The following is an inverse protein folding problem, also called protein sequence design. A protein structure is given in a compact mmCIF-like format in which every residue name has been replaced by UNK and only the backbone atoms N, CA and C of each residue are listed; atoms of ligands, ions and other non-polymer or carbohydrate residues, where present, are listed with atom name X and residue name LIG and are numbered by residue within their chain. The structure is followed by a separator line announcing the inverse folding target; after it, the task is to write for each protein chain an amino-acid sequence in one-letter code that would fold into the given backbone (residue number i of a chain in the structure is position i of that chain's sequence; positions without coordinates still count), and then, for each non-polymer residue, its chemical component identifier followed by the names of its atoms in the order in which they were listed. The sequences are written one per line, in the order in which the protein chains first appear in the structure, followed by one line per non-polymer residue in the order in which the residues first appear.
data_IF_610003993990
#
_entry.id   IF_610003993990
#
_cell.length_a   1.000
_cell.length_b   1.000
_cell.length_c   1.000
_cell.angle_alpha   90.00
_cell.angle_beta   90.00
_cell.angle_gamma   90.00
#
_symmetry.space_group_name_H-M   'P 1'
#
loop_
_entity.id
_entity.type
_entity.pdbx_description
1 polymer ?
#
# COMPACT_ATOMS: atom_id res chain seq x y z
N UNK A 1 22.23 16.43 -6.13
CA UNK A 1 21.12 16.48 -5.36
C UNK A 1 19.81 14.90 -6.10
N UNK A 2 20.11 13.86 -5.46
CA UNK A 2 19.00 12.97 -5.41
C UNK A 2 17.91 13.48 -5.54
N UNK A 3 17.32 13.42 -6.71
CA UNK A 3 15.85 13.56 -6.83
C UNK A 3 14.71 12.27 -6.19
N UNK A 4 13.76 12.32 -5.38
CA UNK A 4 13.31 11.18 -5.43
C UNK A 4 12.11 10.68 -6.62
N UNK A 5 12.43 9.26 -6.59
CA UNK A 5 11.87 8.71 -7.82
C UNK A 5 10.54 9.05 -7.39
N UNK A 6 9.93 9.44 -8.36
CA UNK A 6 8.48 9.72 -8.30
C UNK A 6 7.76 8.27 -7.59
N UNK A 7 7.99 7.02 -8.01
CA UNK A 7 7.24 5.80 -7.34
C UNK A 7 7.16 6.00 -6.24
N UNK A 8 8.80 6.40 -5.63
CA UNK A 8 8.81 5.79 -4.34
C UNK A 8 8.63 6.90 -3.36
N UNK A 9 8.14 8.03 -4.05
CA UNK A 9 7.49 9.44 -3.18
C UNK A 9 5.77 8.35 -2.74
N UNK A 10 5.20 7.97 -4.48
CA UNK A 10 3.40 7.35 -4.42
C UNK A 10 3.66 6.43 -3.00
N UNK A 11 4.66 5.29 -3.55
CA UNK A 11 4.69 4.34 -2.26
C UNK A 11 4.90 4.55 -0.82
N UNK A 12 5.58 5.70 -0.50
CA UNK A 12 5.59 6.14 0.50
C UNK A 12 4.55 6.70 1.58
N UNK A 13 3.73 7.50 0.32
CA UNK A 13 2.22 8.31 0.53
C UNK A 13 1.11 6.78 0.96
N UNK A 14 1.23 6.23 -0.41
CA UNK A 14 0.49 5.44 -0.33
C UNK A 14 0.41 4.47 0.98
N UNK A 15 1.28 3.58 1.48
CA UNK A 15 1.60 2.73 2.35
C UNK A 15 1.11 3.73 3.94
N UNK A 16 1.52 4.95 3.77
CA UNK A 16 1.23 5.67 4.69
C UNK A 16 -0.25 5.52 4.90
N UNK A 17 -1.10 5.77 4.10
CA UNK A 17 -2.90 6.08 4.10
C UNK A 17 -2.90 4.96 4.56
N UNK A 18 -2.96 3.67 3.98
CA UNK A 18 -3.37 2.38 3.94
C UNK A 18 -3.19 1.82 5.70
N UNK A 19 -2.12 1.88 6.30
CA UNK A 19 -1.50 1.25 7.74
C UNK A 19 -2.69 2.05 8.40
N UNK A 20 -2.86 3.98 8.18
CA UNK A 20 -4.12 4.12 9.24
C UNK A 20 -5.45 3.72 9.01
N UNK A 21 -5.61 3.76 7.32
CA UNK A 21 -7.10 3.38 7.43
C UNK A 21 -7.21 1.58 7.94
N UNK A 22 -6.33 0.84 7.86
CA UNK A 22 -6.28 -0.57 8.23
C UNK A 22 -6.18 -0.61 9.82
N UNK A 23 -5.76 0.18 10.93
CA UNK A 23 -5.63 0.69 12.29
C UNK A 23 -6.97 0.87 12.27
N UNK A 24 -7.58 1.97 11.81
CA UNK A 24 -9.13 2.48 12.30
C UNK A 24 -10.14 1.71 11.78
N UNK A 25 -9.88 0.79 10.62
CA UNK A 25 -10.76 -0.60 10.47
C UNK A 25 -10.72 -1.95 11.13
N UNK A 26 -9.63 -1.86 11.99
CA UNK A 26 -9.50 -2.73 13.21
C UNK A 26 -9.96 -2.66 14.53
N UNK A 27 -10.00 -1.64 14.64
CA UNK A 27 -10.30 -0.07 16.00
C UNK A 27 -12.48 -0.60 15.70
N UNK A 28 -12.59 -0.68 14.74
CA UNK A 28 -13.91 -0.56 15.07
C UNK A 28 -14.86 -1.41 15.20
N UNK A 29 -16.56 -1.54 15.52
CA UNK A 29 -17.27 -2.59 16.09
C UNK A 29 -17.47 -3.34 14.29
N UNK A 30 -17.30 -4.38 14.06
CA UNK A 30 -16.64 -5.18 12.64
C UNK A 30 -18.20 -5.38 11.86
N UNK A 31 -18.72 -4.37 11.27
CA UNK A 31 -19.61 -4.85 9.95
C UNK A 31 -19.09 -5.57 9.58
N UNK A 32 -19.83 -6.70 8.79
CA UNK A 32 -19.38 -8.10 7.99
C UNK A 32 -18.11 -7.75 6.61
N UNK A 33 -18.11 -6.51 6.41
CA UNK A 33 -18.25 -6.04 5.29
C UNK A 33 -16.29 -5.94 5.02
N UNK A 34 -15.21 -6.19 6.08
CA UNK A 34 -14.24 -5.36 5.95
C UNK A 34 -13.09 -6.31 5.86
N UNK A 35 -13.00 -7.58 6.26
CA UNK A 35 -12.20 -8.51 6.72
C UNK A 35 -11.22 -9.00 5.15
N UNK A 36 -11.41 -9.46 4.55
CA UNK A 36 -10.73 -10.00 3.47
C UNK A 36 -10.53 -8.55 2.57
N UNK A 37 -11.34 -7.43 2.18
CA UNK A 37 -10.49 -5.51 2.22
C UNK A 37 -9.09 -5.59 2.78
N UNK A 38 -9.24 -5.75 4.16
CA UNK A 38 -8.41 -5.26 4.77
C UNK A 38 -7.20 -6.13 4.69
N UNK A 39 -7.46 -7.74 4.80
CA UNK A 39 -6.09 -8.07 4.80
C UNK A 39 -5.49 -8.15 3.64
N UNK A 40 -6.21 -7.67 2.45
CA UNK A 40 -5.71 -7.12 0.82
C UNK A 40 -5.05 -6.21 1.10
N UNK A 41 -5.30 -5.55 2.02
CA UNK A 41 -4.63 -3.93 2.10
C UNK A 41 -3.31 -4.13 3.43
N UNK A 42 -3.04 -5.09 4.06
CA UNK A 42 -2.21 -5.16 5.06
C UNK A 42 -1.02 -5.71 4.28
N UNK A 43 -1.21 -7.08 3.35
CA UNK A 43 -0.50 -7.55 2.25
C UNK A 43 0.50 -6.68 1.52
N UNK A 44 -0.56 -5.71 0.91
CA UNK A 44 -0.43 -4.57 -0.29
C UNK A 44 0.70 -3.70 0.56
N UNK A 45 0.38 -3.31 1.89
CA UNK A 45 1.10 -2.33 3.03
C UNK A 45 2.75 -3.11 3.07
N UNK A 46 2.29 -4.10 3.05
CA UNK A 46 3.71 -5.07 3.82
C UNK A 46 4.67 -5.10 2.30
N UNK A 47 4.22 -4.88 0.93
CA UNK A 47 5.08 -5.40 0.21
C UNK A 47 5.58 -3.49 -0.05
N UNK A 48 4.62 -2.63 -0.15
CA UNK A 48 5.24 -1.52 0.06
C UNK A 48 6.02 -0.95 0.29
N UNK A 49 6.13 -1.20 2.34
CA UNK A 49 7.09 -1.35 3.27
C UNK A 49 8.35 -1.46 2.72
N UNK A 50 8.44 -3.18 1.86
CA UNK A 50 9.50 -3.85 2.04
C UNK A 50 10.31 -3.06 0.73
N UNK A 51 9.38 -2.94 -0.67
CA UNK A 51 9.98 -2.08 -1.70
C UNK A 51 10.80 -0.92 -0.81
N UNK A 52 10.28 -0.21 -0.45
CA UNK A 52 10.51 1.27 0.06
C UNK A 52 12.27 1.09 0.43
N UNK A 53 12.43 -0.12 1.55
CA UNK A 53 13.19 -0.49 2.26
C UNK A 53 14.09 -0.63 1.27
N UNK A 54 13.82 -1.58 0.21
CA UNK A 54 15.05 -2.35 -0.71
C UNK A 54 15.65 -1.01 -1.91
N UNK A 55 15.55 0.33 -1.70
CA UNK A 55 15.66 1.80 -2.03
C UNK A 55 17.33 1.58 -2.42
N UNK A 56 17.42 1.77 -4.37
CA UNK A 56 18.89 1.59 -4.80
C UNK A 56 18.72 0.09 -5.42
N UNK A 57 18.64 -0.73 -5.01
CA UNK A 57 18.71 -2.11 -5.49
C UNK A 57 17.31 -2.63 -5.75
N UNK A 58 16.24 -2.26 -6.34
CA UNK A 58 15.11 -3.27 -7.14
C UNK A 58 14.99 -3.23 -8.37
N UNK A 59 14.46 -4.80 -8.50
CA UNK A 59 14.86 -4.81 -9.83
C UNK A 59 13.23 -4.28 -10.73
N UNK A 60 13.35 -4.17 -12.26
CA UNK A 60 12.14 -3.75 -12.59
C UNK A 60 10.73 -4.38 -12.77
N UNK A 61 11.16 -6.02 -12.42
CA UNK A 61 10.03 -6.99 -12.21
C UNK A 61 9.35 -6.15 -10.94
N UNK A 62 9.97 -5.98 -9.74
CA UNK A 62 9.96 -5.45 -8.39
C UNK A 62 9.38 -4.14 -8.65
N UNK A 63 9.54 -3.26 -9.58
CA UNK A 63 9.31 -1.95 -10.50
C UNK A 63 7.52 -1.93 -10.50
N UNK A 64 7.50 -3.29 -11.31
CA UNK A 64 6.25 -3.25 -12.42
C UNK A 64 5.59 -4.07 -11.13
N UNK A 65 5.71 -4.42 -10.22
CA UNK A 65 4.95 -5.15 -9.18
C UNK A 65 4.25 -4.34 -8.70
N UNK A 66 5.20 -3.60 -7.80
CA UNK A 66 5.20 -2.31 -6.84
C UNK A 66 3.52 -1.36 -7.52
N UNK A 67 3.74 -0.89 -9.26
CA UNK A 67 2.66 -0.35 -9.77
C UNK A 67 1.39 -1.26 -9.46
N UNK A 68 1.21 -2.23 -9.83
CA UNK A 68 -0.20 -3.38 -9.76
C UNK A 68 -0.32 -2.93 -8.92
N UNK A 69 0.49 -3.03 -7.57
CA UNK A 69 -0.40 -3.29 -6.02
C UNK A 69 -0.28 -1.92 -5.76
N UNK A 70 -0.02 -0.79 -6.18
CA UNK A 70 -0.67 0.82 -6.08
C UNK A 70 -1.93 0.98 -6.75
N UNK A 71 -1.83 0.43 -8.23
CA UNK A 71 -3.33 0.47 -8.75
C UNK A 71 -4.07 -0.14 -7.56
N UNK A 72 -4.14 -1.28 -7.15
CA UNK A 72 -4.79 -2.45 -6.36
C UNK A 72 -5.50 -1.63 -5.21
N UNK A 73 -4.66 -1.05 -4.29
CA UNK A 73 -4.47 -0.04 -3.13
C UNK A 73 -5.52 0.71 -3.55
N UNK A 74 -5.25 1.86 -4.60
CA UNK A 74 -6.71 2.77 -4.58
C UNK A 74 -7.77 2.40 -5.09
N UNK A 75 -8.18 1.11 -5.78
CA UNK A 75 -9.21 0.63 -5.75
C UNK A 75 -10.14 0.05 -4.51
N UNK A 76 -9.05 -0.94 -3.58
CA UNK A 76 -9.13 -0.45 -1.96
C UNK A 76 -10.43 0.57 -1.31
N UNK A 77 -9.39 1.46 -1.58
CA UNK A 77 -9.90 2.52 -1.12
C UNK A 77 -11.05 3.80 -1.93
N UNK A 78 -11.16 2.99 -2.94
CA UNK A 78 -12.50 3.65 -3.64
C UNK A 78 -13.50 2.66 -2.72
N UNK A 79 -13.62 1.24 -2.34
CA UNK A 79 -14.54 0.53 -2.41
C UNK A 79 -14.68 0.90 -0.33
N UNK A 80 -13.94 1.03 0.41
CA UNK A 80 -14.02 1.36 1.80
C UNK A 80 -14.40 2.66 1.85
N UNK A 81 -15.08 3.93 0.87
CA UNK A 81 -15.50 4.99 1.53
C UNK A 81 -17.14 5.00 0.97
#
# INVERSE_FOLDING_TARGET
MIQDDPLDKEVRQLAGRLNRKIKILLSGEKDKIGDGLITEMIIISGYMSHYIVKEGSRSDSERSHVKQMISRAKEIQKELE
#
